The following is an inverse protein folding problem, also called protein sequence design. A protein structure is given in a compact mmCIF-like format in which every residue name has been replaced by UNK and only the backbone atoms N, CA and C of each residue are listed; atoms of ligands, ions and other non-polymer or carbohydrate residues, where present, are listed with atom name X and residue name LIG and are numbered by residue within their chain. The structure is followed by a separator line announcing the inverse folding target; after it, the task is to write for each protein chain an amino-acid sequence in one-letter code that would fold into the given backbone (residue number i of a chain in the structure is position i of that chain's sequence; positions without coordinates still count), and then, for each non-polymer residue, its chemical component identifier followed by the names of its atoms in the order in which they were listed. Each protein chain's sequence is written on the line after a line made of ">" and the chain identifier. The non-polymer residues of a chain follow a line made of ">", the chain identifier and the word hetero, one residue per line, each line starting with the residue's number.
data_IF_823641878220
#
_entry.id   IF_823641878220
#
_cell.length_a   1.000
_cell.length_b   1.000
_cell.length_c   1.000
_cell.angle_alpha   90.00
_cell.angle_beta   90.00
_cell.angle_gamma   90.00
#
_symmetry.space_group_name_H-M   'P 1'
#
loop_
_entity.id
_entity.type
_entity.pdbx_description
1 polymer ?
#
# COMPACT_ATOMS: atom_id res chain seq x y z
N UNK A 1 -1.92 -0.90 5.73
CA UNK A 1 -0.47 -1.30 4.97
C UNK A 1 0.39 -0.13 4.15
N UNK A 2 -0.21 0.34 3.65
CA UNK A 2 0.59 1.36 2.62
C UNK A 2 1.03 3.04 3.76
N UNK A 3 0.54 2.90 5.38
CA UNK A 3 0.87 4.00 5.75
C UNK A 3 1.62 3.65 6.40
N UNK A 4 2.29 2.31 6.41
CA UNK A 4 4.00 2.17 7.00
C UNK A 4 4.77 1.86 6.12
N UNK A 5 4.25 1.88 4.83
CA UNK A 5 5.32 1.96 3.53
C UNK A 5 5.12 2.64 2.63
N UNK A 6 5.94 3.17 2.06
CA UNK A 6 6.47 4.26 0.63
C UNK A 6 5.92 3.56 -0.84
N UNK A 7 5.09 4.25 -1.96
CA UNK A 7 4.69 3.36 -2.90
C UNK A 7 5.71 2.58 -3.59
N UNK A 8 7.12 3.00 -3.32
CA UNK A 8 7.82 1.99 -3.51
C UNK A 8 8.35 0.91 -2.75
N UNK A 9 7.58 0.34 -1.71
CA UNK A 9 7.37 -0.47 -1.37
C UNK A 9 8.79 -0.82 0.01
N UNK A 10 8.95 0.44 0.40
CA UNK A 10 9.72 0.42 1.55
C UNK A 10 8.83 0.64 2.61
N UNK A 11 9.84 -0.14 3.72
CA UNK A 11 9.25 0.27 4.81
C UNK A 11 9.41 1.75 5.64
N UNK A 12 8.41 2.54 5.85
CA UNK A 12 8.79 3.89 6.23
C UNK A 12 9.49 4.31 7.72
N UNK A 13 10.34 5.15 8.12
CA UNK A 13 11.42 5.52 9.55
C UNK A 13 10.55 5.48 10.63
N UNK A 14 10.82 5.31 11.43
CA UNK A 14 10.20 5.50 13.12
C UNK A 14 9.69 7.14 13.05
N UNK A 15 10.73 7.91 12.34
CA UNK A 15 10.29 9.62 12.15
C UNK A 15 8.91 9.87 11.78
N UNK A 16 8.63 8.83 10.49
CA UNK A 16 7.36 9.17 9.68
C UNK A 16 6.05 8.15 10.04
N UNK A 17 6.20 6.86 11.39
CA UNK A 17 5.37 6.22 10.91
C UNK A 17 4.77 6.85 12.88
N UNK A 18 5.21 7.28 13.42
CA UNK A 18 5.29 7.95 15.35
C UNK A 18 5.44 6.59 16.26
N UNK A 19 5.31 5.61 16.05
CA UNK A 19 5.23 3.87 16.30
C UNK A 19 6.44 4.56 17.62
N UNK A 20 6.67 3.76 18.92
CA UNK A 20 7.75 3.39 19.55
C UNK A 20 8.20 2.40 18.94
N UNK A 21 9.86 2.66 19.44
CA UNK A 21 10.82 1.40 18.64
C UNK A 21 10.22 -0.31 19.08
N UNK A 22 9.67 -0.18 19.82
CA UNK A 22 9.42 -1.80 19.88
C UNK A 22 7.95 -2.17 19.05
N UNK A 23 7.25 -1.37 19.20
CA UNK A 23 6.18 -1.85 17.83
C UNK A 23 6.32 -1.44 16.37
N UNK A 24 7.44 -0.18 15.84
CA UNK A 24 7.74 -0.42 14.64
C UNK A 24 8.68 -1.73 14.12
N UNK A 25 9.30 -2.62 15.52
CA UNK A 25 10.06 -3.78 14.96
C UNK A 25 9.09 -4.28 14.68
N UNK A 26 7.63 -4.95 15.70
CA UNK A 26 6.67 -5.52 15.38
C UNK A 26 6.02 -5.57 13.80
N UNK A 27 5.91 -4.48 13.57
CA UNK A 27 5.39 -3.87 12.49
C UNK A 27 6.63 -4.25 11.14
N UNK A 28 7.56 -3.51 11.14
CA UNK A 28 8.46 -3.92 10.43
C UNK A 28 8.72 -5.80 10.24
N UNK A 29 8.55 -6.57 11.18
CA UNK A 29 8.71 -7.92 11.17
C UNK A 29 7.51 -8.41 10.40
N UNK A 30 6.39 -8.48 11.00
CA UNK A 30 4.75 -8.78 9.91
C UNK A 30 4.82 -8.05 8.69
N UNK A 31 5.18 -7.27 8.20
CA UNK A 31 5.52 -6.75 7.02
C UNK A 31 6.27 -7.28 5.91
N UNK A 32 7.77 -7.77 6.62
CA UNK A 32 8.68 -8.86 6.04
C UNK A 32 7.71 -10.08 5.62
N UNK A 33 7.40 -10.78 6.41
CA UNK A 33 6.82 -11.98 6.85
C UNK A 33 5.84 -11.71 5.62
N UNK A 34 4.85 -11.26 5.54
CA UNK A 34 3.85 -11.06 4.39
C UNK A 34 4.31 -10.95 3.03
N UNK A 35 5.81 -10.36 3.13
CA UNK A 35 6.41 -10.09 1.37
C UNK A 35 6.55 -11.77 0.98
N UNK A 36 7.39 -12.20 2.13
CA UNK A 36 7.96 -13.50 2.14
C UNK A 36 7.25 -14.84 1.99
N UNK A 37 5.79 -14.27 2.09
CA UNK A 37 4.60 -15.66 1.76
C UNK A 37 4.29 -14.72 0.71
N UNK A 38 4.14 -14.19 -0.43
CA UNK A 38 3.43 -13.87 -1.46
C UNK A 38 2.52 -12.83 -0.75
N UNK A 39 1.99 -12.98 0.33
CA UNK A 39 0.60 -11.79 0.56
C UNK A 39 0.62 -10.76 0.26
N UNK A 40 1.68 -10.15 0.34
CA UNK A 40 1.76 -8.90 -0.10
C UNK A 40 3.16 -8.17 -0.98
N UNK A 41 2.93 -7.25 -2.10
CA UNK A 41 4.10 -7.18 -3.59
C UNK A 41 5.25 -6.36 -2.69
N UNK A 42 6.56 -6.11 -2.79
CA UNK A 42 7.94 -6.10 -2.52
C UNK A 42 8.03 -4.35 -2.98
N UNK A 43 7.06 -4.08 -4.05
CA UNK A 43 7.70 -3.17 -4.97
C UNK A 43 6.69 -1.96 -5.13
N UNK A 44 5.63 -2.22 -5.54
CA UNK A 44 4.37 -1.65 -6.01
C UNK A 44 3.39 -1.99 -4.76
N UNK A 45 2.42 -0.76 -5.10
CA UNK A 45 1.13 -1.17 -4.47
C UNK A 45 0.66 -2.44 -5.27
N UNK A 46 -0.37 -3.58 -4.33
CA UNK A 46 -1.02 -4.76 -4.89
C UNK A 46 -1.63 -4.92 -6.22
N UNK A 47 -1.46 -5.21 -7.17
CA UNK A 47 -1.84 -4.97 -8.47
C UNK A 47 -3.17 -5.16 -8.58
N UNK A 48 -4.00 -5.67 -7.47
CA UNK A 48 -5.26 -6.00 -7.46
C UNK A 48 -6.32 -4.09 -6.98
N UNK A 49 -5.30 -3.61 -5.86
CA UNK A 49 -4.92 -2.30 -6.00
C UNK A 49 -5.44 -1.11 -7.13
N UNK A 50 -4.05 -1.56 -7.71
CA UNK A 50 -4.27 -0.46 -9.12
C UNK A 50 -5.48 -0.85 -9.95
N UNK A 51 -6.14 -2.31 -10.29
CA UNK A 51 -7.23 -2.65 -10.96
C UNK A 51 -8.45 -1.80 -10.77
N UNK A 52 -8.45 -1.90 -9.07
CA UNK A 52 -9.81 -1.25 -8.82
C UNK A 52 -9.67 0.25 -8.87
N UNK A 53 -8.70 1.07 -8.52
CA UNK A 53 -8.55 2.01 -8.55
C UNK A 53 -8.64 2.86 -10.05
N UNK A 54 -8.03 2.18 -10.88
CA UNK A 54 -8.24 2.11 -12.37
C UNK A 54 -9.64 1.73 -13.06
N UNK A 55 -10.61 0.66 -12.71
CA UNK A 55 -11.98 0.47 -12.48
C UNK A 55 -12.51 1.61 -11.82
N UNK A 56 -12.32 2.07 -10.95
CA UNK A 56 -13.53 3.32 -10.49
C UNK A 56 -13.08 4.89 -11.24
N UNK A 57 -11.80 4.84 -12.16
CA UNK A 57 -11.96 5.99 -12.92
C UNK A 57 -12.33 5.81 -14.31
N UNK A 58 -12.87 5.01 -14.64
CA UNK A 58 -13.54 4.32 -15.73
C UNK A 58 -15.05 4.63 -15.33
N UNK A 59 -15.60 4.21 -14.45
CA UNK A 59 -16.72 4.72 -13.95
C UNK A 59 -17.30 6.47 -13.71
N UNK A 60 -16.43 6.91 -13.73
CA UNK A 60 -16.97 8.10 -13.09
C UNK A 60 -16.47 9.13 -14.53
N UNK A 61 -15.24 8.84 -15.04
CA UNK A 61 -15.00 9.60 -16.53
C UNK A 61 -16.43 9.54 -17.65
N UNK A 62 -16.98 8.12 -17.74
CA UNK A 62 -17.93 8.19 -18.56
C UNK A 62 -19.61 8.81 -18.31
N UNK A 63 -19.27 9.48 -17.67
CA UNK A 63 -20.69 10.26 -16.65
C UNK A 63 -20.95 11.90 -17.37
N UNK A 64 -19.62 12.25 -17.64
CA UNK A 64 -19.55 13.88 -17.65
C UNK A 64 -19.75 13.95 -19.36
N UNK A 65 -20.36 13.08 -20.62
CA UNK A 65 -19.87 13.47 -21.85
C UNK A 65 -21.63 12.95 -22.12
N UNK A 66 -22.87 12.55 -21.74
CA UNK A 66 -23.80 12.55 -21.71
C UNK A 66 -24.80 13.98 -21.18
N UNK A 67 -24.64 15.15 -21.81
CA UNK A 67 -25.59 15.96 -21.36
C UNK A 67 -25.64 16.81 -22.87
#
# INVERSE_FOLDING_TARGET
>A
MSEYMTEMGRIRHSSSTGLRPVNQRKVAKAIRRAIALGLMPSVHRHPEYIKSEMEGKRTSSGRVFAS
#
